data_IF_213421004960
#
_entry.id   IF_213421004960
#
_cell.length_a   1.000
_cell.length_b   1.000
_cell.length_c   1.000
_cell.angle_alpha   90.00
_cell.angle_beta   90.00
_cell.angle_gamma   90.00
#
_symmetry.space_group_name_H-M   'P 1'
#
loop_
_entity.id
_entity.type
_entity.pdbx_description
1 polymer ?
#
# COMPACT_ATOMS: atom_id res chain seq x y z
N UNK A 1 -9.80 -11.92 24.70
CA UNK A 1 -10.41 -10.71 24.64
C UNK A 1 -10.66 -10.19 25.98
N UNK A 2 -9.26 -9.05 26.42
CA UNK A 2 -9.41 -8.60 27.60
C UNK A 2 -9.96 -7.07 27.34
N UNK A 3 -11.00 -6.99 27.23
CA UNK A 3 -11.63 -5.45 27.51
C UNK A 3 -10.81 -4.78 28.61
N UNK A 4 -10.11 -3.28 27.96
CA UNK A 4 -9.62 -2.38 29.44
C UNK A 4 -9.82 -0.90 29.00
N UNK A 5 -10.49 -0.03 30.12
CA UNK A 5 -10.85 0.98 29.83
C UNK A 5 -10.32 1.99 28.79
N UNK A 6 -9.89 2.97 28.17
CA UNK A 6 -9.02 3.43 27.31
C UNK A 6 -8.02 4.54 27.73
N UNK A 7 -8.02 4.93 29.32
CA UNK A 7 -6.85 5.48 30.04
C UNK A 7 -5.73 3.79 30.66
N UNK A 8 -6.06 3.15 30.59
CA UNK A 8 -5.53 1.96 30.68
C UNK A 8 -4.61 1.45 29.47
N UNK A 9 -5.32 1.00 29.01
CA UNK A 9 -5.13 0.65 27.51
C UNK A 9 -3.96 1.46 26.56
N UNK A 10 -4.90 3.09 26.38
CA UNK A 10 -3.16 3.86 26.35
C UNK A 10 -1.93 3.99 26.85
N UNK A 11 -1.92 3.43 28.33
CA UNK A 11 -1.00 3.52 28.65
C UNK A 11 -0.52 2.52 28.68
N UNK A 12 -0.88 0.83 28.18
CA UNK A 12 -0.24 -0.15 27.85
C UNK A 12 0.48 0.00 26.59
N UNK A 13 -0.38 0.54 25.57
CA UNK A 13 0.33 0.90 24.19
C UNK A 13 1.50 1.97 24.49
N UNK A 14 1.13 2.73 25.46
CA UNK A 14 2.41 3.86 25.18
C UNK A 14 2.48 4.87 24.42
N UNK A 15 1.12 5.15 24.67
CA UNK A 15 0.31 6.52 23.86
C UNK A 15 -0.76 6.95 24.08
N UNK A 16 -1.00 8.23 24.08
CA UNK A 16 -1.43 9.70 24.78
C UNK A 16 -3.32 9.16 24.85
N UNK A 17 -3.78 8.97 25.81
CA UNK A 17 -5.34 9.09 25.72
C UNK A 17 -5.79 9.37 24.77
N UNK A 18 -5.71 10.78 24.22
CA UNK A 18 -6.25 11.61 23.48
C UNK A 18 -6.38 10.99 22.29
N UNK A 19 -4.84 10.38 21.66
CA UNK A 19 -4.63 9.56 20.53
C UNK A 19 -5.54 8.44 20.27
N UNK A 20 -5.48 7.54 21.07
CA UNK A 20 -6.51 6.43 21.53
C UNK A 20 -7.93 6.71 21.12
N UNK A 21 -8.13 7.92 21.71
CA UNK A 21 -9.59 8.22 21.31
C UNK A 21 -10.05 8.73 19.74
N UNK A 22 -8.94 9.22 19.24
CA UNK A 22 -8.49 9.71 17.90
C UNK A 22 -8.66 8.39 17.21
N UNK A 23 -8.11 7.27 17.47
CA UNK A 23 -8.07 6.34 16.40
C UNK A 23 -9.21 5.42 16.49
N UNK A 24 -9.87 5.52 18.10
CA UNK A 24 -11.30 4.86 18.08
C UNK A 24 -12.17 5.45 17.15
N UNK A 25 -12.40 6.68 16.93
CA UNK A 25 -13.31 7.36 16.11
C UNK A 25 -13.08 7.39 14.74
N UNK A 26 -11.41 7.00 14.05
CA UNK A 26 -10.97 6.25 12.53
C UNK A 26 -11.58 4.98 12.86
N UNK A 27 -12.63 4.31 13.61
CA UNK A 27 -12.50 2.75 13.22
C UNK A 27 -11.68 1.93 13.79
N UNK A 28 -10.39 2.21 14.73
CA UNK A 28 -10.32 1.33 15.61
C UNK A 28 -11.01 0.12 16.58
N UNK A 29 -10.86 -0.93 16.81
CA UNK A 29 -12.12 -1.99 17.35
C UNK A 29 -12.04 -1.94 18.54
N UNK A 30 -13.23 -1.52 19.31
CA UNK A 30 -13.86 -1.31 20.70
C UNK A 30 -14.58 -2.61 20.72
N UNK A 31 -13.85 -3.24 21.77
CA UNK A 31 -14.64 -5.01 22.90
C UNK A 31 -16.10 -4.47 22.98
N UNK A 32 -16.15 -3.46 24.04
CA UNK A 32 -17.56 -2.60 24.76
C UNK A 32 -17.79 -1.36 23.81
N UNK A 33 -19.01 -0.43 23.77
CA UNK A 33 -18.78 0.58 23.39
C UNK A 33 -19.46 1.39 24.62
N UNK A 34 -18.75 2.48 25.12
CA UNK A 34 -19.54 3.09 26.58
C UNK A 34 -20.07 4.23 26.12
N UNK A 35 -21.45 4.08 27.43
CA UNK A 35 -23.06 4.75 27.52
C UNK A 35 -22.61 5.46 27.90
N UNK A 36 -23.46 6.59 28.56
CA UNK A 36 -23.59 7.54 29.57
C UNK A 36 -23.85 6.88 30.68
N UNK A 37 -23.35 7.61 31.83
CA UNK A 37 -23.64 7.03 32.79
C UNK A 37 -22.16 6.46 33.78
N UNK A 38 -22.22 6.95 35.20
CA UNK A 38 -21.06 5.99 36.09
C UNK A 38 -20.78 4.84 36.10
N UNK A 39 -19.60 4.24 35.33
CA UNK A 39 -19.26 2.46 34.95
C UNK A 39 -19.43 1.83 33.70
N UNK A 40 -19.94 2.76 32.57
CA UNK A 40 -20.31 2.62 31.43
C UNK A 40 -18.87 2.78 30.81
N UNK A 41 -17.56 2.93 31.14
CA UNK A 41 -16.88 3.59 30.04
C UNK A 41 -16.62 2.12 28.58
N UNK A 42 -16.08 2.81 27.69
CA UNK A 42 -15.51 1.86 26.37
C UNK A 42 -14.37 1.28 27.01
N UNK A 43 -14.01 0.29 26.03
CA UNK A 43 -13.43 -1.02 26.56
C UNK A 43 -12.38 -1.55 25.23
N UNK A 44 -11.10 -1.34 24.95
CA UNK A 44 -10.76 -1.59 24.31
C UNK A 44 -9.71 -2.82 24.37
N UNK A 45 -9.46 -3.50 23.60
CA UNK A 45 -8.14 -4.52 23.62
C UNK A 45 -7.14 -3.83 23.17
N UNK A 46 -6.11 -3.92 23.94
CA UNK A 46 -4.67 -2.99 23.30
C UNK A 46 -4.07 -3.94 22.22
N UNK A 47 -4.16 -5.59 22.23
CA UNK A 47 -3.86 -6.51 21.02
C UNK A 47 -4.33 -6.17 19.54
N UNK A 48 -5.38 -6.35 19.85
CA UNK A 48 -6.43 -6.05 18.73
C UNK A 48 -6.58 -4.24 18.26
N UNK A 49 -5.70 -3.54 18.75
CA UNK A 49 -5.52 -1.92 18.52
C UNK A 49 -3.61 -1.97 17.89
N UNK A 50 -3.03 -2.62 18.10
CA UNK A 50 -1.77 -3.09 17.13
C UNK A 50 -2.09 -4.08 15.91
N UNK A 51 -2.76 -4.64 16.29
CA UNK A 51 -3.15 -5.13 14.51
C UNK A 51 -4.03 -4.37 14.06
N UNK A 52 -5.06 -3.70 14.02
CA UNK A 52 -5.35 -2.71 13.45
C UNK A 52 -4.20 -1.52 13.08
N UNK A 53 -3.63 -1.20 13.56
CA UNK A 53 -2.55 -0.47 13.51
C UNK A 53 -1.50 -0.45 12.39
N UNK A 54 -1.55 -2.11 12.93
CA UNK A 54 0.00 -2.69 11.93
C UNK A 54 -1.09 -3.07 9.97
N UNK A 55 -1.92 -3.68 10.19
CA UNK A 55 -2.89 -3.41 8.87
C UNK A 55 -3.06 -2.36 8.42
N UNK A 56 -3.04 -0.61 8.99
CA UNK A 56 -3.34 0.28 8.19
C UNK A 56 -1.78 0.24 7.84
N UNK A 57 -0.65 0.59 8.36
CA UNK A 57 0.80 0.93 7.82
C UNK A 57 0.93 -0.39 7.15
N UNK A 58 0.96 -1.17 6.83
CA UNK A 58 0.90 -2.26 5.75
C UNK A 58 0.10 -1.63 4.75
N UNK A 59 -0.87 -1.84 4.97
CA UNK A 59 -2.20 -1.05 3.82
C UNK A 59 -1.32 0.45 2.86
N UNK A 60 -0.59 0.90 3.65
CA UNK A 60 -0.04 2.32 3.28
C UNK A 60 1.17 1.80 2.67
N UNK A 61 1.98 1.04 2.73
CA UNK A 61 3.30 0.39 2.65
C UNK A 61 2.89 -0.21 0.67
N UNK A 62 2.12 -1.11 0.44
CA UNK A 62 1.15 -1.33 -0.30
C UNK A 62 1.13 -0.59 -1.15
N UNK A 63 0.28 0.88 -0.82
CA UNK A 63 -0.20 1.94 -1.62
C UNK A 63 0.89 2.36 -2.45
N UNK A 64 1.82 2.65 -1.66
CA UNK A 64 3.17 3.44 -2.07
C UNK A 64 3.94 2.46 -3.11
N UNK A 65 3.94 1.57 -2.91
CA UNK A 65 4.93 0.26 -3.56
C UNK A 65 4.00 0.49 -4.93
N UNK A 66 2.81 0.14 -4.81
CA UNK A 66 1.87 0.27 -5.79
C UNK A 66 1.97 1.71 -7.10
N UNK A 67 2.13 2.79 -6.93
CA UNK A 67 2.15 4.16 -6.90
C UNK A 67 3.92 4.19 -7.88
N UNK A 68 4.95 3.54 -6.80
CA UNK A 68 6.39 3.58 -7.29
C UNK A 68 6.69 2.66 -8.27
N UNK A 69 6.18 1.18 -8.40
CA UNK A 69 6.34 0.23 -9.44
C UNK A 69 6.25 0.21 -10.92
N UNK A 70 5.47 0.92 -11.13
CA UNK A 70 5.33 1.14 -12.85
C UNK A 70 6.39 2.16 -13.42
N UNK A 71 6.95 3.14 -12.11
CA UNK A 71 7.82 4.17 -12.86
C UNK A 71 9.31 3.52 -12.84
N UNK A 72 9.84 2.68 -11.82
CA UNK A 72 10.12 2.07 -11.36
C UNK A 72 11.08 0.96 -12.31
N UNK A 73 9.89 -0.02 -13.16
CA UNK A 73 10.06 -0.78 -14.66
C UNK A 73 10.26 -0.25 -15.57
N UNK A 74 9.54 1.12 -15.74
CA UNK A 74 9.88 2.03 -16.89
C UNK A 74 10.82 2.28 -17.00
N UNK A 75 11.99 3.05 -16.06
CA UNK A 75 12.98 3.18 -16.02
C UNK A 75 14.00 1.95 -16.48
N UNK A 76 13.87 1.22 -15.24
CA UNK A 76 14.27 -0.32 -15.78
C UNK A 76 14.56 -0.83 -17.44
N UNK A 77 13.49 -0.84 -17.98
CA UNK A 77 12.96 -0.96 -19.46
C UNK A 77 14.25 -0.28 -20.29
N UNK A 78 13.78 1.05 -20.14
CA UNK A 78 14.72 1.95 -20.81
C UNK A 78 16.12 2.08 -20.59
N UNK A 79 16.71 1.61 -19.73
CA UNK A 79 18.10 1.59 -19.36
C UNK A 79 18.64 -0.07 -19.95
N UNK A 80 17.69 -1.09 -20.06
CA UNK A 80 17.71 -2.13 -20.84
C UNK A 80 17.94 -1.66 -21.91
N UNK A 81 16.95 -1.40 -22.63
CA UNK A 81 16.98 -0.56 -24.36
C UNK A 81 18.80 -0.09 -24.36
N UNK A 82 19.21 1.06 -23.63
CA UNK A 82 20.05 1.82 -24.02
C UNK A 82 21.88 1.28 -23.26
N UNK A 83 21.78 -0.33 -22.78
CA UNK A 83 22.67 -0.77 -22.44
C UNK A 83 23.03 -2.37 -23.50
N UNK A 84 22.00 -2.17 -24.26
CA UNK A 84 21.67 -3.39 -25.41
C UNK A 84 22.44 -3.03 -26.67
N UNK A 85 23.53 -3.80 -27.28
CA UNK A 85 24.45 -3.71 -27.88
C UNK A 85 23.84 -4.78 -29.41
N UNK A 86 23.70 -4.01 -30.33
CA UNK A 86 23.31 -5.00 -31.37
C UNK A 86 22.05 -4.13 -32.48
N UNK A 87 21.88 -4.68 -33.65
CA UNK A 87 21.39 -3.92 -34.79
C UNK A 87 19.89 -3.74 -34.48
N UNK A 88 19.13 -4.65 -33.53
CA UNK A 88 17.85 -4.42 -33.80
C UNK A 88 16.95 -3.90 -32.41
N UNK A 89 17.54 -2.39 -32.49
CA UNK A 89 16.95 -1.73 -31.06
C UNK A 89 15.73 -1.54 -31.49
N UNK A 90 14.78 -1.43 -32.42
CA UNK A 90 13.82 -1.19 -32.73
C UNK A 90 12.37 -2.57 -32.19
N UNK A 91 13.23 -3.70 -32.49
CA UNK A 91 12.30 -4.93 -31.95
C UNK A 91 12.44 -4.64 -30.51
N UNK A 92 13.98 -4.59 -29.84
CA UNK A 92 13.98 -4.57 -28.69
C UNK A 92 13.25 -3.68 -28.15
N UNK A 93 12.85 -2.09 -28.39
CA UNK A 93 12.05 -1.63 -27.74
C UNK A 93 10.72 -1.61 -27.62
N UNK A 94 9.65 -2.59 -28.71
CA UNK A 94 8.68 -3.25 -28.65
C UNK A 94 8.50 -4.14 -27.54
N UNK A 95 9.80 -5.07 -27.55
CA UNK A 95 9.74 -5.99 -26.15
C UNK A 95 9.70 -5.44 -25.13
N UNK A 96 10.29 -4.61 -24.76
CA UNK A 96 10.54 -3.74 -23.05
C UNK A 96 9.19 -2.99 -22.65
N UNK A 97 8.93 -2.26 -23.78
CA UNK A 97 7.72 -2.04 -23.87
C UNK A 97 6.34 -2.90 -23.35
N UNK A 98 6.44 -3.59 -24.11
CA UNK A 98 5.63 -5.30 -23.50
C UNK A 98 5.70 -5.73 -22.28
N UNK A 99 7.22 -6.26 -21.90
CA UNK A 99 7.83 -6.49 -20.74
C UNK A 99 7.24 -5.59 -19.69
N UNK A 100 7.34 -3.94 -20.11
CA UNK A 100 6.83 -3.11 -18.53
C UNK A 100 5.42 -3.32 -18.37
N UNK A 101 4.54 -3.58 -19.50
CA UNK A 101 3.19 -3.68 -19.13
C UNK A 101 2.70 -4.98 -18.32
N UNK A 102 3.35 -6.52 -18.76
CA UNK A 102 3.15 -7.46 -18.11
C UNK A 102 3.74 -7.62 -16.74
N UNK A 103 5.37 -7.35 -16.52
CA UNK A 103 5.72 -6.93 -15.03
C UNK A 103 5.10 -5.99 -13.77
N UNK A 104 4.57 -5.21 -14.57
CA UNK A 104 3.68 -3.80 -13.56
C UNK A 104 2.69 -4.89 -13.70
N UNK A 105 1.98 -5.37 -14.37
CA UNK A 105 0.33 -5.78 -14.33
C UNK A 105 0.52 -7.00 -13.01
N UNK A 106 1.39 -7.48 -13.12
CA UNK A 106 1.76 -8.65 -12.40
C UNK A 106 2.00 -8.57 -10.99
N UNK A 107 2.44 -7.44 -10.47
CA UNK A 107 3.52 -6.95 -9.31
C UNK A 107 1.90 -6.47 -8.73
N UNK A 108 1.21 -5.09 -9.43
CA UNK A 108 0.21 -4.96 -9.01
C UNK A 108 -0.91 -6.07 -8.58
N UNK A 109 -0.78 -7.30 -9.44
CA UNK A 109 -2.15 -8.17 -8.93
C UNK A 109 -1.88 -8.81 -7.92
N UNK A 110 -0.17 -8.64 -7.16
CA UNK A 110 0.66 -9.88 -6.77
C UNK A 110 -0.08 -8.80 -5.19
N UNK A 111 0.35 -7.28 -5.33
CA UNK A 111 -0.14 -6.16 -4.44
C UNK A 111 -1.89 -6.15 -3.99
N UNK A 112 -2.42 -6.31 -5.23
CA UNK A 112 -3.89 -6.21 -5.01
C UNK A 112 -4.29 -7.88 -4.18
N UNK A 113 -4.00 -8.93 -4.11
CA UNK A 113 -4.12 -10.23 -3.36
C UNK A 113 -4.05 -9.80 -1.82
N UNK A 114 -3.19 -9.16 -1.43
CA UNK A 114 -2.43 -8.66 -0.08
C UNK A 114 -3.42 -7.29 0.57
N UNK A 115 -3.57 -6.52 -0.36
CA UNK A 115 -4.46 -4.81 -0.36
C UNK A 115 -5.31 -4.87 -1.47
N UNK A 116 -6.50 -5.17 -1.48
CA UNK A 116 -7.78 -4.72 -2.45
C UNK A 116 -8.07 -3.36 -2.68
N UNK A 117 -7.58 -2.30 -2.18
CA UNK A 117 -7.52 -1.02 -2.16
C UNK A 117 -6.29 -0.70 -3.03
N UNK A 118 -5.41 -1.20 -3.50
CA UNK A 118 -4.48 -1.14 -4.81
C UNK A 118 -5.38 -0.73 -5.90
N UNK A 119 -5.18 0.03 -6.47
CA UNK A 119 -5.53 0.65 -7.52
C UNK A 119 -4.83 -0.59 -9.08
N UNK A 120 -6.24 -0.12 -10.18
CA UNK A 120 -5.46 -0.71 -11.57
C UNK A 120 -4.59 0.05 -12.31
N UNK A 121 -3.50 -0.45 -13.29
CA UNK A 121 -3.33 0.51 -13.77
C UNK A 121 -3.52 1.27 -14.52
N UNK A 122 -3.56 2.64 -14.90
CA UNK A 122 -3.99 4.05 -14.90
C UNK A 122 -3.42 4.24 -16.45
N UNK A 123 -2.20 5.01 -15.48
CA UNK A 123 -1.26 5.70 -16.06
C UNK A 123 0.05 4.49 -17.20
N UNK A 124 0.05 5.40 -18.17
CA UNK A 124 1.46 4.64 -19.14
C UNK A 124 2.66 5.87 -18.95
N UNK A 125 3.53 5.54 -18.30
CA UNK A 125 4.92 6.81 -18.24
C UNK A 125 5.50 7.15 -19.64
N UNK A 126 6.03 8.07 -19.49
CA UNK A 126 5.81 8.50 -20.85
C UNK A 126 7.08 7.80 -21.62
N UNK A 127 8.08 7.66 -20.88
CA UNK A 127 9.60 6.24 -21.11
C UNK A 127 8.74 4.93 -21.91
N UNK A 128 7.97 4.64 -21.67
CA UNK A 128 6.73 3.54 -22.29
C UNK A 128 6.26 3.61 -23.73
N UNK A 129 5.74 5.36 -23.19
CA UNK A 129 5.82 5.27 -24.63
C UNK A 129 6.65 5.95 -25.39
N UNK A 130 7.76 6.50 -25.68
CA UNK A 130 8.80 6.59 -26.35
C UNK A 130 9.40 5.24 -26.91
N UNK A 131 9.61 4.61 -25.69
CA UNK A 131 9.58 2.78 -26.59
C UNK A 131 8.95 2.28 -27.51
N UNK A 132 7.58 2.87 -27.47
CA UNK A 132 6.02 2.14 -28.16
C UNK A 132 6.75 3.18 -29.20
N UNK A 133 6.89 4.35 -29.62
CA UNK A 133 7.19 5.32 -30.83
C UNK A 133 8.91 4.87 -31.63
N UNK A 134 9.67 4.27 -30.60
CA UNK A 134 10.95 3.53 -31.14
C UNK A 134 10.54 2.09 -31.81
N UNK A 135 9.79 1.39 -31.68
CA UNK A 135 9.85 0.44 -31.81
C UNK A 135 8.61 0.17 -33.28
N UNK A 136 7.91 1.35 -33.94
CA UNK A 136 7.25 1.79 -35.24
C UNK A 136 8.17 1.98 -36.33
#
# INVERSE_FOLDING_TARGET
MHGVPLDRAAATLGVPTGTLRRWVRQGCPVVQRGQRGRGNAALVDPEQVLEWRQAGERQQIYLELASAVPAVIAHAACDSLRQANGIDKKRLAGVQAATWYVATNAVLDHLRERCPAVPELAIVPDEIEQLRKIAR
#
